data_IF_706779968521
#
_entry.id   IF_706779968521
#
_cell.length_a   1.000
_cell.length_b   1.000
_cell.length_c   1.000
_cell.angle_alpha   90.00
_cell.angle_beta   90.00
_cell.angle_gamma   90.00
#
_symmetry.space_group_name_H-M   'P 1'
#
loop_
_entity.id
_entity.type
_entity.pdbx_description
1 polymer ?
#
# COMPACT_ATOMS: atom_id res chain seq x y z
N UNK A 1 -1.43 -1.11 16.07
CA UNK A 1 -0.40 -1.80 15.27
C UNK A 1 -0.05 -1.82 13.75
N UNK A 2 -1.06 -2.82 13.59
CA UNK A 2 -1.03 -3.48 12.32
C UNK A 2 -2.08 -2.62 11.38
N UNK A 3 -2.67 -1.26 11.59
CA UNK A 3 -2.81 -0.15 10.20
C UNK A 3 -1.92 1.02 9.92
N UNK A 4 -0.89 0.85 10.92
CA UNK A 4 0.27 1.32 10.56
C UNK A 4 0.93 1.34 9.85
N UNK A 5 1.64 -0.22 10.17
CA UNK A 5 2.13 -0.83 9.45
C UNK A 5 1.86 -1.10 8.00
N UNK A 6 0.72 -1.32 7.40
CA UNK A 6 0.00 -1.40 6.12
C UNK A 6 0.27 0.24 5.23
N UNK A 7 -0.01 1.28 6.58
CA UNK A 7 0.06 2.26 5.87
C UNK A 7 1.95 3.07 5.40
N UNK A 8 2.54 2.29 6.37
CA UNK A 8 4.12 2.27 5.81
C UNK A 8 4.33 1.40 4.56
N UNK A 9 3.89 0.57 4.52
CA UNK A 9 3.66 -0.31 3.35
C UNK A 9 3.40 0.28 1.76
N UNK A 10 2.20 0.72 2.14
CA UNK A 10 1.44 1.30 1.06
C UNK A 10 2.65 2.81 0.50
N UNK A 11 2.44 3.54 1.73
CA UNK A 11 3.06 4.85 1.35
C UNK A 11 4.46 4.40 0.43
N UNK A 12 5.03 3.35 0.95
CA UNK A 12 6.55 2.25 0.55
C UNK A 12 5.85 2.03 -1.28
N UNK A 13 5.30 1.24 -1.37
CA UNK A 13 4.61 0.56 -2.29
C UNK A 13 4.74 1.70 -3.73
N UNK A 14 3.92 2.50 -3.25
CA UNK A 14 3.41 3.70 -3.94
C UNK A 14 5.02 4.52 -4.51
N UNK A 15 4.90 4.88 -3.11
CA UNK A 15 6.90 5.95 -3.48
C UNK A 15 7.43 5.29 -3.99
N UNK A 16 8.13 4.05 -4.20
CA UNK A 16 9.11 3.45 -4.74
C UNK A 16 8.86 2.71 -6.19
N UNK A 17 7.03 2.60 -6.41
CA UNK A 17 6.76 2.52 -7.51
C UNK A 17 6.69 3.93 -8.36
N UNK A 18 6.48 4.86 -7.72
CA UNK A 18 6.53 6.30 -8.55
C UNK A 18 7.63 6.58 -9.09
N UNK A 19 8.95 6.47 -7.86
CA UNK A 19 10.40 6.34 -8.38
C UNK A 19 10.87 5.82 -9.83
N UNK A 20 10.48 4.29 -9.06
CA UNK A 20 10.81 3.12 -10.09
C UNK A 20 10.31 3.87 -11.55
N UNK A 21 8.89 3.93 -11.83
CA UNK A 21 8.79 4.33 -12.99
C UNK A 21 8.93 5.40 -13.52
N UNK A 22 9.19 6.64 -12.90
CA UNK A 22 9.65 7.96 -13.51
C UNK A 22 11.48 8.18 -13.25
N UNK A 23 12.25 7.46 -12.64
CA UNK A 23 13.48 7.30 -12.85
C UNK A 23 14.17 7.86 -14.37
N UNK A 24 13.67 6.98 -15.12
CA UNK A 24 14.07 6.16 -16.61
C UNK A 24 14.03 7.59 -17.12
N UNK A 25 13.28 8.24 -17.01
CA UNK A 25 12.32 10.24 -17.78
C UNK A 25 13.30 10.84 -17.21
N UNK A 26 13.87 10.81 -15.53
CA UNK A 26 14.67 12.08 -15.00
C UNK A 26 15.85 11.45 -15.13
N UNK A 27 16.50 10.05 -15.12
CA UNK A 27 17.58 10.28 -15.81
C UNK A 27 18.58 10.05 -17.19
N UNK A 28 17.23 9.77 -18.39
CA UNK A 28 18.03 10.31 -20.09
C UNK A 28 17.59 11.70 -19.63
N UNK A 29 17.19 12.63 -19.09
CA UNK A 29 16.69 14.08 -18.95
C UNK A 29 18.08 14.51 -18.25
N UNK A 30 18.57 13.99 -17.46
CA UNK A 30 19.58 14.53 -16.66
C UNK A 30 21.63 14.12 -16.75
N UNK A 31 21.24 13.02 -17.74
CA UNK A 31 22.69 12.10 -17.70
C UNK A 31 23.14 11.12 -16.77
N UNK A 32 22.15 10.44 -16.05
CA UNK A 32 22.49 9.76 -14.46
C UNK A 32 22.51 8.61 -14.92
N UNK A 33 23.56 7.89 -14.44
CA UNK A 33 23.78 6.59 -14.50
C UNK A 33 22.56 5.93 -14.59
N UNK A 34 22.49 5.16 -15.71
CA UNK A 34 21.51 4.17 -15.55
C UNK A 34 22.42 2.44 -15.16
N UNK A 35 21.53 1.70 -14.83
CA UNK A 35 22.15 0.47 -13.96
C UNK A 35 21.67 -0.40 -14.92
N UNK A 36 22.42 -1.66 -15.00
CA UNK A 36 22.24 -2.75 -16.03
C UNK A 36 21.00 -3.26 -16.78
N UNK A 37 20.52 -3.07 -15.69
CA UNK A 37 19.00 -3.50 -15.69
C UNK A 37 18.17 -2.68 -16.77
N UNK A 38 18.60 -1.09 -16.64
CA UNK A 38 17.86 -0.26 -17.49
C UNK A 38 18.12 -0.57 -19.05
N UNK A 39 19.48 -0.81 -19.34
CA UNK A 39 20.02 -0.99 -20.22
C UNK A 39 19.64 -2.63 -21.35
N UNK A 40 19.72 -3.22 -20.40
CA UNK A 40 19.19 -4.94 -21.05
C UNK A 40 17.46 -5.36 -21.07
N UNK A 41 16.80 -4.32 -20.57
CA UNK A 41 15.40 -5.03 -19.85
C UNK A 41 14.42 -3.90 -19.56
N UNK A 42 14.51 -2.25 -20.82
CA UNK A 42 13.90 -1.04 -20.23
C UNK A 42 12.60 -0.67 -19.38
N UNK A 43 11.85 -2.14 -20.14
CA UNK A 43 10.32 -2.15 -19.86
C UNK A 43 10.18 -2.65 -18.53
N UNK A 44 10.79 -3.39 -17.80
CA UNK A 44 10.92 -4.57 -16.88
C UNK A 44 10.78 -3.31 -15.01
N UNK A 45 11.58 -2.45 -14.80
CA UNK A 45 11.87 -1.61 -14.04
C UNK A 45 10.43 -0.71 -14.11
N UNK A 46 10.00 0.06 -15.42
CA UNK A 46 8.86 0.63 -15.38
C UNK A 46 7.44 -0.33 -15.01
N UNK A 47 7.37 -1.49 -15.51
CA UNK A 47 6.45 -2.41 -15.36
C UNK A 47 6.35 -2.19 -13.76
N UNK A 48 6.99 -2.61 -13.23
CA UNK A 48 7.13 -3.12 -12.09
C UNK A 48 6.74 -1.75 -11.50
N UNK A 49 7.20 -0.90 -11.48
CA UNK A 49 6.68 0.56 -10.81
C UNK A 49 5.19 1.03 -11.33
N UNK A 50 4.94 0.42 -12.05
CA UNK A 50 3.52 1.33 -12.72
C UNK A 50 2.38 -0.18 -11.66
N UNK A 51 2.63 -0.80 -11.53
CA UNK A 51 2.32 -2.26 -10.76
C UNK A 51 1.70 -1.76 -9.34
N UNK A 52 3.10 -1.59 -8.81
CA UNK A 52 3.36 -1.28 -7.41
C UNK A 52 2.70 -0.12 -7.15
N UNK A 53 2.47 0.89 -8.04
CA UNK A 53 2.12 2.33 -7.52
C UNK A 53 0.57 2.36 -8.26
N UNK A 54 -0.31 1.29 -8.70
CA UNK A 54 -1.79 1.20 -8.75
C UNK A 54 -1.70 0.44 -7.68
N UNK A 55 -1.20 -0.34 -7.03
CA UNK A 55 -1.67 -1.24 -6.15
C UNK A 55 -1.72 -0.40 -5.01
N UNK A 56 -0.49 0.27 -4.71
CA UNK A 56 -0.40 1.66 -3.71
C UNK A 56 -1.57 2.57 -4.01
N UNK A 57 -2.14 3.01 -4.94
CA UNK A 57 -2.90 3.88 -4.84
C UNK A 57 -4.68 3.33 -4.90
N UNK A 58 -4.80 2.28 -5.89
CA UNK A 58 -5.92 1.14 -4.86
C UNK A 58 -6.04 1.11 -3.35
N UNK A 59 -4.66 1.09 -2.65
CA UNK A 59 -5.48 0.97 -1.11
C UNK A 59 -5.31 2.11 -0.52
N UNK A 60 -4.96 2.91 -1.07
CA UNK A 60 -5.59 5.07 -0.67
C UNK A 60 -6.69 5.02 -1.14
N UNK A 61 -7.14 4.72 -2.18
CA UNK A 61 -8.43 4.93 -2.71
C UNK A 61 -9.52 3.87 -2.02
N UNK A 62 -9.15 2.81 -1.38
CA UNK A 62 -10.32 1.97 -0.59
C UNK A 62 -10.20 2.45 0.62
N UNK A 63 -9.27 3.09 1.15
CA UNK A 63 -9.40 3.91 2.98
C UNK A 63 -10.10 5.16 2.90
N UNK A 64 -10.62 5.54 1.75
CA UNK A 64 -10.44 6.69 1.13
C UNK A 64 -10.14 8.29 2.15
N UNK A 65 -10.47 9.26 1.95
CA UNK A 65 -10.18 10.57 2.34
C UNK A 65 -10.41 10.72 4.12
N UNK A 66 -11.26 10.18 4.50
CA UNK A 66 -11.96 9.73 5.90
C UNK A 66 -10.76 9.48 6.92
N UNK A 67 -10.13 8.32 6.27
CA UNK A 67 -9.21 7.12 6.77
C UNK A 67 -7.34 7.63 6.62
N UNK A 68 -7.16 8.94 6.31
CA UNK A 68 -6.02 9.32 5.58
C UNK A 68 -5.49 8.89 3.89
N UNK A 69 -6.35 8.38 3.09
CA UNK A 69 -5.87 7.61 1.83
C UNK A 69 -4.75 8.79 1.06
N UNK A 70 -5.56 9.74 1.25
CA UNK A 70 -4.70 11.14 0.85
C UNK A 70 -3.01 11.24 0.96
N UNK A 71 -2.80 11.21 2.54
CA UNK A 71 -2.06 11.35 3.59
C UNK A 71 -0.86 10.10 2.53
N UNK A 72 -1.44 9.08 2.22
CA UNK A 72 -0.98 7.98 1.43
C UNK A 72 -0.04 8.49 0.40
N UNK A 73 -0.77 8.90 -0.35
CA UNK A 73 -0.58 9.68 -1.98
C UNK A 73 0.79 11.05 -1.48
N UNK A 74 0.05 11.56 -0.34
CA UNK A 74 1.27 13.00 -0.22
C UNK A 74 2.69 12.38 0.35
N UNK A 75 2.83 11.60 1.07
CA UNK A 75 3.75 10.90 1.62
C UNK A 75 4.31 10.27 0.49
N UNK A 76 3.88 9.53 0.04
CA UNK A 76 4.33 8.62 -1.26
C UNK A 76 4.99 9.61 -2.22
N UNK A 77 4.02 10.76 -3.13
CA UNK A 77 4.94 11.81 -3.75
C UNK A 77 6.19 11.95 -3.35
N UNK A 78 6.28 12.66 -1.87
CA UNK A 78 7.47 13.18 -0.81
C UNK A 78 8.52 11.83 -1.49
N UNK A 79 8.39 10.72 -0.98
CA UNK A 79 9.48 9.54 -0.97
C UNK A 79 9.61 9.57 -2.15
N UNK A 80 9.13 9.53 -2.88
CA UNK A 80 9.50 9.51 -4.63
C UNK A 80 10.51 10.15 -4.77
N UNK A 81 9.69 11.52 -4.35
CA UNK A 81 10.82 12.79 -4.64
C UNK A 81 12.38 12.75 -4.00
N UNK A 82 12.24 12.52 -2.97
CA UNK A 82 13.22 12.62 -2.17
C UNK A 82 14.36 11.46 -2.39
N UNK A 83 13.77 10.09 -2.48
CA UNK A 83 14.43 8.85 -2.95
C UNK A 83 15.22 9.50 -4.58
N UNK A 84 14.39 9.79 -5.33
CA UNK A 84 14.82 10.20 -6.83
C UNK A 84 15.85 11.12 -7.08
N UNK A 85 15.76 12.16 -6.72
CA UNK A 85 15.82 13.56 -6.21
C UNK A 85 17.06 13.70 -5.39
N UNK A 86 17.35 13.36 -4.29
CA UNK A 86 17.95 13.56 -3.15
C UNK A 86 19.02 12.79 -3.43
N UNK A 87 18.70 11.38 -2.82
CA UNK A 87 19.74 10.25 -2.94
C UNK A 87 19.69 9.68 -4.26
N UNK A 88 19.72 9.94 -5.52
CA UNK A 88 20.10 9.60 -6.75
C UNK A 88 20.65 8.28 -6.37
N UNK A 89 19.17 7.35 -5.54
CA UNK A 89 19.35 6.35 -5.26
C UNK A 89 19.23 5.25 -6.50
N UNK A 90 19.75 4.52 -7.34
CA UNK A 90 19.62 4.10 -8.86
C UNK A 90 18.74 3.10 -8.27
N UNK A 91 17.29 2.84 -9.58
CA UNK A 91 16.39 1.85 -9.87
C UNK A 91 16.60 0.37 -9.40
N UNK A 92 17.88 0.24 -8.98
CA UNK A 92 18.05 -1.11 -8.53
C UNK A 92 17.46 -1.50 -6.90
N UNK A 93 17.32 -0.57 -6.09
CA UNK A 93 17.38 -1.03 -4.73
C UNK A 93 15.81 -0.63 -4.93
N UNK A 94 15.02 0.56 -5.75
CA UNK A 94 13.64 0.30 -5.60
C UNK A 94 13.39 -0.74 -6.30
N UNK A 95 13.72 -1.49 -7.40
CA UNK A 95 13.25 -2.80 -8.10
C UNK A 95 12.88 -3.75 -6.99
N UNK A 96 13.83 -3.98 -6.13
CA UNK A 96 13.19 -4.93 -4.99
C UNK A 96 12.65 -4.40 -4.17
N UNK A 97 12.24 -3.26 -3.23
CA UNK A 97 11.49 -2.54 -2.46
C UNK A 97 10.52 -2.34 -3.03
N UNK A 98 9.83 -2.08 -3.74
CA UNK A 98 8.49 -1.72 -4.10
C UNK A 98 7.81 -2.93 -4.44
N UNK A 99 8.42 -4.18 -5.36
CA UNK A 99 7.65 -5.20 -4.90
C UNK A 99 7.67 -6.10 -3.38
N UNK A 100 9.20 -5.84 -2.49
CA UNK A 100 8.63 -6.50 -1.59
C UNK A 100 7.20 -5.86 -0.57
N UNK A 101 7.30 -4.26 -0.60
CA UNK A 101 6.58 -3.46 -0.27
C UNK A 101 4.77 -3.73 -0.55
N UNK A 102 4.64 -4.35 -1.99
CA UNK A 102 3.43 -4.47 -2.60
C UNK A 102 2.77 -5.34 -2.10
N UNK A 103 3.95 -6.62 -1.57
CA UNK A 103 3.54 -8.19 -1.91
C UNK A 103 2.85 -7.89 -0.47
N UNK A 104 4.08 -7.56 0.58
CA UNK A 104 3.78 -7.33 2.59
C UNK A 104 2.16 -6.42 2.20
N UNK A 105 2.23 -5.86 1.36
CA UNK A 105 0.66 -4.95 1.73
C UNK A 105 -0.43 -5.65 1.19
N UNK A 106 -0.67 -6.37 0.16
CA UNK A 106 -1.45 -7.19 -0.67
C UNK A 106 -1.42 -8.71 0.75
N UNK A 107 -0.55 -9.08 1.41
CA UNK A 107 -0.47 -10.13 1.97
C UNK A 107 -1.10 -9.73 3.36
N UNK A 108 -1.19 -8.51 4.00
CA UNK A 108 -1.68 -7.64 5.18
C UNK A 108 -3.33 -7.32 4.54
N UNK A 109 -3.46 -6.87 3.71
CA UNK A 109 -4.56 -7.08 2.64
C UNK A 109 -5.58 -7.66 3.20
N UNK A 110 -5.25 -8.58 2.22
CA UNK A 110 -6.14 -9.92 2.05
C UNK A 110 -6.60 -10.86 4.03
N UNK A 111 -5.62 -10.62 4.77
CA UNK A 111 -5.77 -11.30 5.79
C UNK A 111 -6.53 -10.14 6.67
N UNK A 112 -6.52 -8.88 6.58
CA UNK A 112 -7.79 -7.49 7.49
C UNK A 112 -8.91 -8.30 6.76
N UNK A 113 -9.07 -8.06 5.68
CA UNK A 113 -10.58 -8.99 4.51
C UNK A 113 -10.93 -9.81 5.40
N UNK A 114 -10.35 -10.92 5.85
CA UNK A 114 -11.01 -12.11 6.06
C UNK A 114 -11.14 -12.03 7.55
N UNK A 115 -10.51 -11.24 8.17
CA UNK A 115 -10.82 -11.07 9.67
C UNK A 115 -11.93 -10.40 10.01
N UNK A 116 -12.57 -9.16 9.12
CA UNK A 116 -13.72 -8.15 8.81
C UNK A 116 -15.06 -9.30 8.43
N UNK A 117 -14.36 -10.09 7.55
CA UNK A 117 -15.79 -11.21 7.27
C UNK A 117 -16.11 -12.13 8.33
N UNK A 118 -14.70 -12.52 9.14
CA UNK A 118 -15.03 -13.48 10.68
C UNK A 118 -16.45 -12.51 11.80
N UNK A 119 -15.86 -11.38 11.76
CA UNK A 119 -16.96 -10.61 12.76
C UNK A 119 -17.89 -10.63 12.38
N UNK A 120 -18.72 -10.10 11.17
CA UNK A 120 -19.72 -9.80 10.75
C UNK A 120 -20.41 -11.32 10.75
N UNK A 121 -19.38 -12.22 10.84
CA UNK A 121 -20.35 -13.85 10.28
C UNK A 121 -20.63 -14.01 11.57
N UNK A 122 -19.89 -13.61 12.79
CA UNK A 122 -19.96 -14.16 14.55
C UNK A 122 -21.34 -13.47 14.88
N UNK A 123 -22.54 -14.47 15.62
CA UNK A 123 -24.08 -13.97 15.79
C UNK A 123 -23.10 -12.96 16.91
N UNK A 124 -23.69 -11.34 17.20
CA UNK A 124 -23.75 -10.59 17.70
C UNK A 124 -24.31 -11.36 19.13
N UNK A 125 -23.04 -11.34 20.66
CA UNK A 125 -23.32 -11.94 22.00
C UNK A 125 -24.72 -11.02 22.55
N UNK A 126 -24.83 -9.92 21.65
CA UNK A 126 -26.26 -8.84 22.40
C UNK A 126 -27.66 -9.67 22.14
N UNK A 127 -27.85 -10.31 21.89
CA UNK A 127 -28.89 -10.85 21.22
C UNK A 127 -29.64 -12.19 21.95
N UNK A 128 -28.16 -12.83 23.31
CA UNK A 128 -28.70 -13.84 23.71
C UNK A 128 -29.12 -13.74 25.44
N UNK A 129 -29.14 -12.09 25.82
CA UNK A 129 -29.02 -11.52 26.69
C UNK A 129 -30.50 -11.42 26.54
N UNK A 130 -31.51 -11.19 25.38
CA UNK A 130 -32.99 -10.51 26.01
C UNK A 130 -33.78 -11.50 26.00
N UNK A 131 -33.24 -13.46 25.37
CA UNK A 131 -34.67 -13.59 25.92
C UNK A 131 -34.57 -14.37 27.03
N UNK A 132 -33.51 -14.25 27.96
CA UNK A 132 -33.81 -15.18 29.33
C UNK A 132 -34.63 -14.28 30.33
N UNK A 133 -35.78 -12.33 30.22
CA UNK A 133 -36.56 -12.57 31.07
C UNK A 133 -37.58 -13.16 31.02
N UNK A 134 -37.87 -14.02 32.03
CA UNK A 134 -39.04 -14.51 32.03
C UNK A 134 -40.50 -13.50 32.09
N UNK A 135 -41.43 -12.92 31.36
CA UNK A 135 -42.17 -12.00 31.80
C UNK A 135 -42.74 -12.38 33.08
N UNK A 136 -42.81 -10.79 33.76
CA UNK A 136 -43.30 -10.86 35.09
C UNK A 136 -44.95 -11.28 35.00
N UNK A 137 -45.17 -12.24 35.43
CA UNK A 137 -46.83 -12.18 36.13
C UNK A 137 -47.13 -11.28 37.09
N UNK A 138 -48.07 -10.59 36.67
CA UNK A 138 -48.82 -9.51 37.61
C UNK A 138 -49.65 -10.03 37.83
N UNK A 139 -49.93 -11.04 39.53
CA UNK A 139 -51.24 -10.94 39.89
C UNK A 139 -52.06 -9.51 40.55
#
# INVERSE_FOLDING_TARGET
MIVDALFLLATGAFGWGLSLATYRLFALRNGWPMGALHADLPAVPAVVGLLCLVIGLLFAAARGPELGGWVIVLFGVLLATFWTGFLRVGSQISLFLAPIATMLLLAGWLTDIDRVQWVAASPSPALSVVDIVPPKMTL
#
